data_IF_394087757336
#
_entry.id   IF_394087757336
#
_cell.length_a   1.000
_cell.length_b   1.000
_cell.length_c   1.000
_cell.angle_alpha   90.00
_cell.angle_beta   90.00
_cell.angle_gamma   90.00
#
_symmetry.space_group_name_H-M   'P 1'
#
loop_
_entity.id
_entity.type
_entity.pdbx_description
1 polymer ?
#
# COMPACT_ATOMS: atom_id res chain seq x y z
N UNK A 1 2.91 17.63 -23.92
CA UNK A 1 2.21 16.74 -22.69
C UNK A 1 3.13 17.15 -20.92
N UNK A 2 2.20 17.57 -20.05
CA UNK A 2 2.67 17.92 -19.05
C UNK A 2 2.25 16.53 -18.12
N UNK A 3 3.62 15.27 -18.20
CA UNK A 3 3.04 14.22 -17.02
C UNK A 3 3.38 14.97 -15.63
N UNK A 4 2.58 14.65 -15.05
CA UNK A 4 2.11 15.06 -13.56
C UNK A 4 2.98 14.05 -13.05
N UNK A 5 3.83 14.57 -12.37
CA UNK A 5 4.90 13.90 -11.43
C UNK A 5 3.81 12.67 -10.27
N UNK A 6 3.99 12.07 -9.97
CA UNK A 6 3.47 11.27 -8.28
C UNK A 6 3.50 12.27 -6.99
N UNK A 7 4.26 12.51 -7.34
CA UNK A 7 4.51 13.56 -5.80
C UNK A 7 3.02 14.94 -6.18
N UNK A 8 3.32 15.26 -7.29
CA UNK A 8 2.18 16.48 -7.40
C UNK A 8 1.11 15.72 -7.25
N UNK A 9 0.18 14.46 -7.66
CA UNK A 9 -0.81 13.95 -7.52
C UNK A 9 -1.04 13.95 -6.12
N UNK A 10 -0.07 12.95 -5.59
CA UNK A 10 0.15 13.01 -3.93
C UNK A 10 -0.24 14.24 -2.96
N UNK A 11 0.54 15.43 -3.48
CA UNK A 11 0.07 16.54 -2.99
C UNK A 11 -1.50 17.09 -2.92
N UNK A 12 -1.84 17.17 -4.27
CA UNK A 12 -3.40 16.94 -4.75
C UNK A 12 -4.57 16.60 -3.23
N UNK A 13 -4.11 15.17 -3.98
CA UNK A 13 -5.23 14.30 -2.90
C UNK A 13 -5.03 14.57 -1.52
N UNK A 14 -3.74 14.44 -1.26
CA UNK A 14 -3.49 15.31 0.19
C UNK A 14 -4.75 16.58 0.61
N UNK A 15 -4.27 17.75 0.10
CA UNK A 15 -4.69 19.14 0.00
C UNK A 15 -6.57 18.51 -0.21
N UNK A 16 -7.21 17.88 -0.99
CA UNK A 16 -8.42 17.52 -0.85
C UNK A 16 -9.37 16.44 0.33
N UNK A 17 -8.13 15.29 0.39
CA UNK A 17 -7.86 14.66 1.80
C UNK A 17 -8.88 12.88 1.26
N UNK A 18 -9.19 12.82 0.15
CA UNK A 18 -9.99 11.96 -0.16
C UNK A 18 -9.64 11.49 -2.37
N UNK A 19 -9.56 10.65 -2.34
CA UNK A 19 -9.31 10.17 -3.35
C UNK A 19 -10.34 9.57 -4.81
N UNK A 20 -10.97 10.13 -5.22
CA UNK A 20 -12.04 9.42 -6.02
C UNK A 20 -11.77 8.58 -7.35
N UNK A 21 -12.53 8.20 -7.62
CA UNK A 21 -12.72 7.32 -9.18
C UNK A 21 -11.73 7.88 -9.96
N UNK A 22 -12.39 8.98 -10.14
CA UNK A 22 -11.41 10.02 -11.31
C UNK A 22 -10.25 10.54 -10.92
N UNK A 23 -9.72 10.79 -9.70
CA UNK A 23 -8.83 10.73 -9.74
C UNK A 23 -7.70 9.34 -10.01
N UNK A 24 -8.08 8.08 -9.67
CA UNK A 24 -7.67 6.85 -9.75
C UNK A 24 -7.85 6.87 -11.40
N UNK A 25 -8.77 7.00 -12.21
CA UNK A 25 -8.16 7.22 -13.81
C UNK A 25 -6.57 8.14 -14.31
N UNK A 26 -6.87 9.48 -13.65
CA UNK A 26 -5.73 10.20 -13.92
C UNK A 26 -4.41 9.78 -13.22
N UNK A 27 -4.72 8.94 -11.90
CA UNK A 27 -3.11 8.16 -11.52
C UNK A 27 -2.90 7.17 -12.92
N UNK A 28 -3.64 6.33 -13.31
CA UNK A 28 -3.36 5.10 -14.40
C UNK A 28 -2.99 5.39 -15.24
N UNK A 29 -3.40 6.90 -15.84
CA UNK A 29 -3.30 7.34 -17.59
C UNK A 29 -2.11 8.51 -17.15
N UNK A 30 -2.29 9.36 -16.70
CA UNK A 30 -1.54 10.10 -16.99
C UNK A 30 -0.27 10.62 -15.94
N UNK A 31 -0.09 10.01 -14.26
CA UNK A 31 0.49 9.71 -13.57
C UNK A 31 1.69 8.61 -13.94
N UNK A 32 1.10 7.27 -14.01
CA UNK A 32 1.36 5.75 -13.52
C UNK A 32 1.48 5.19 -15.37
N UNK A 33 1.36 5.51 -16.52
CA UNK A 33 1.11 4.78 -17.28
C UNK A 33 1.74 3.15 -17.88
N UNK A 34 3.10 3.42 -17.22
CA UNK A 34 3.45 2.13 -17.08
C UNK A 34 3.46 1.19 -15.88
N UNK A 35 2.46 1.80 -14.91
CA UNK A 35 2.86 1.37 -13.07
C UNK A 35 3.97 1.82 -12.64
N UNK A 36 4.37 1.04 -11.57
CA UNK A 36 5.45 1.58 -10.87
C UNK A 36 6.78 1.28 -11.41
N UNK A 37 7.41 2.34 -10.95
CA UNK A 37 9.18 1.96 -12.10
C UNK A 37 10.20 2.20 -10.85
N UNK A 38 9.87 2.70 -9.40
CA UNK A 38 10.49 3.16 -8.51
C UNK A 38 10.00 2.58 -7.10
N UNK A 39 11.22 2.97 -6.18
CA UNK A 39 10.82 2.61 -4.71
C UNK A 39 10.11 3.47 -4.33
N UNK A 40 10.62 4.66 -4.87
CA UNK A 40 10.19 6.07 -3.85
C UNK A 40 8.97 6.35 -4.24
N UNK A 41 8.03 6.57 -5.32
CA UNK A 41 6.71 6.54 -6.08
C UNK A 41 6.00 5.32 -5.15
N UNK A 42 6.34 4.56 -5.10
CA UNK A 42 5.83 3.17 -3.92
C UNK A 42 5.29 3.51 -2.63
N UNK A 43 6.36 4.07 -2.22
CA UNK A 43 6.30 4.53 -0.82
C UNK A 43 5.68 6.19 -0.54
N UNK A 44 5.08 6.51 -1.70
CA UNK A 44 4.57 7.85 -1.72
C UNK A 44 3.18 7.57 -1.77
N UNK A 45 2.70 6.48 -2.93
CA UNK A 45 1.57 6.15 -2.56
C UNK A 45 0.96 5.02 -1.43
N UNK A 46 2.29 4.26 -0.63
CA UNK A 46 1.57 3.59 0.19
C UNK A 46 1.59 5.02 1.44
N UNK A 47 2.35 6.02 1.45
CA UNK A 47 2.02 6.97 2.54
C UNK A 47 0.61 7.41 1.94
N UNK A 48 0.23 7.67 0.96
CA UNK A 48 -1.18 8.51 0.30
C UNK A 48 -2.21 7.71 0.84
N UNK A 49 -2.17 6.46 0.59
CA UNK A 49 -3.05 5.51 1.35
C UNK A 49 -3.64 5.83 2.79
N UNK A 50 -2.57 6.02 3.38
CA UNK A 50 -3.07 6.16 5.22
C UNK A 50 -3.18 8.28 5.59
N UNK A 51 -2.88 8.80 4.27
CA UNK A 51 -2.89 10.39 5.05
C UNK A 51 -4.59 10.85 3.98
N UNK A 52 -5.08 10.34 3.41
CA UNK A 52 -6.74 10.48 2.41
C UNK A 52 -7.40 9.27 2.72
N UNK A 53 -8.89 9.19 2.68
CA UNK A 53 -9.83 8.26 2.06
C UNK A 53 -10.06 7.96 0.83
N UNK A 54 -9.29 6.81 0.58
CA UNK A 54 -9.23 6.27 -0.39
C UNK A 54 -10.70 5.14 -1.03
N UNK A 55 -10.93 5.10 -2.54
CA UNK A 55 -11.56 4.17 -2.65
C UNK A 55 -11.38 2.71 -2.34
N UNK A 56 -12.00 1.81 -2.85
CA UNK A 56 -12.02 0.60 -2.78
C UNK A 56 -11.25 -0.01 -4.01
N UNK A 57 -11.52 0.30 -4.85
CA UNK A 57 -10.91 0.93 -6.12
C UNK A 57 -9.42 1.41 -6.36
N UNK A 58 -9.15 2.58 -5.69
CA UNK A 58 -7.67 2.60 -5.09
C UNK A 58 -7.14 1.78 -4.29
N UNK A 59 -7.86 1.06 -3.24
CA UNK A 59 -7.30 0.22 -2.45
C UNK A 59 -6.62 -1.24 -3.25
N UNK A 60 -7.78 -1.53 -4.31
CA UNK A 60 -7.11 -2.88 -4.99
C UNK A 60 -5.94 -2.39 -6.28
N UNK A 61 -5.93 -1.08 -6.64
CA UNK A 61 -4.81 -0.67 -7.50
C UNK A 61 -3.99 -0.45 -7.07
N UNK A 62 -3.50 0.04 -5.42
CA UNK A 62 -2.29 0.30 -4.94
C UNK A 62 -1.72 -1.58 -4.41
N UNK A 63 -2.07 -2.58 -4.22
CA UNK A 63 -2.03 -3.65 -3.78
C UNK A 63 -1.55 -4.15 -5.15
N UNK A 64 -2.73 -4.22 -6.69
CA UNK A 64 -2.26 -4.70 -8.00
C UNK A 64 -0.94 -4.09 -8.00
N UNK A 65 -0.65 -3.12 -8.37
CA UNK A 65 0.78 -2.24 -8.59
C UNK A 65 2.05 -2.51 -7.47
N UNK A 66 1.62 -2.69 -6.23
CA UNK A 66 3.08 -3.23 -5.32
C UNK A 66 3.45 -4.24 -5.56
N UNK A 67 2.55 -5.29 -5.72
CA UNK A 67 2.83 -6.06 -5.65
C UNK A 67 2.99 -6.79 -7.69
N UNK A 68 3.17 -6.33 -8.29
CA UNK A 68 3.70 -5.92 -9.51
C UNK A 68 5.08 -5.39 -9.59
N UNK A 69 5.30 -4.29 -8.73
CA UNK A 69 6.40 -3.88 -8.71
C UNK A 69 7.47 -4.74 -8.05
N UNK A 70 7.36 -5.01 -6.76
CA UNK A 70 7.64 -5.99 -5.89
C UNK A 70 8.16 -7.26 -6.21
N UNK A 71 7.41 -8.28 -6.86
CA UNK A 71 7.58 -9.47 -7.57
C UNK A 71 8.01 -9.30 -8.91
N UNK A 72 7.62 -8.72 -9.68
CA UNK A 72 7.75 -8.85 -11.54
C UNK A 72 8.93 -7.61 -11.51
N UNK A 73 8.97 -6.66 -11.31
CA UNK A 73 10.12 -5.24 -11.45
C UNK A 73 11.17 -5.75 -11.06
N UNK A 74 11.50 -6.36 -10.07
CA UNK A 74 12.78 -6.95 -10.27
C UNK A 74 13.18 -8.32 -10.65
N UNK A 75 15.08 -8.06 -11.14
CA UNK A 75 15.46 -9.80 -11.75
C UNK A 75 16.32 -10.11 -10.40
N UNK A 76 16.27 -11.16 -10.78
CA UNK A 76 15.40 -12.49 -10.61
C UNK A 76 13.55 -11.89 -10.68
N UNK A 77 12.92 -12.24 -11.41
CA UNK A 77 11.52 -12.24 -11.09
C UNK A 77 11.06 -13.46 -10.40
N UNK A 78 10.21 -12.92 -9.26
CA UNK A 78 9.26 -13.81 -8.44
C UNK A 78 10.30 -13.87 -7.40
N UNK A 79 11.21 -13.34 -7.05
CA UNK A 79 11.99 -13.34 -5.37
C UNK A 79 11.79 -12.25 -4.77
N UNK A 80 11.34 -12.52 -3.77
CA UNK A 80 11.60 -11.03 -2.64
C UNK A 80 12.53 -11.40 -1.78
N UNK A 81 14.00 -10.75 -2.26
CA UNK A 81 15.15 -10.82 -0.93
C UNK A 81 14.86 -10.28 -0.22
N UNK A 82 16.20 -10.03 1.05
CA UNK A 82 16.00 -9.18 2.42
C UNK A 82 16.08 -7.56 2.08
N UNK A 83 16.72 -6.68 1.13
CA UNK A 83 16.55 -5.48 0.64
C UNK A 83 15.25 -4.95 -0.01
N UNK A 84 14.74 -5.39 -0.72
CA UNK A 84 13.30 -5.60 -0.81
C UNK A 84 11.81 -6.21 0.40
N UNK A 85 12.02 -7.07 0.63
CA UNK A 85 11.94 -7.41 2.29
C UNK A 85 11.86 -6.09 3.23
N UNK A 86 13.03 -5.86 3.40
CA UNK A 86 13.16 -4.67 4.20
C UNK A 86 12.38 -3.26 4.09
N UNK A 87 12.62 -3.10 3.05
CA UNK A 87 12.19 -1.56 2.29
C UNK A 87 10.29 -2.08 2.28
N UNK A 88 10.10 -2.83 1.77
CA UNK A 88 8.59 -3.27 2.15
C UNK A 88 8.18 -3.13 3.27
N UNK A 89 8.78 -3.95 4.23
CA UNK A 89 7.86 -3.92 5.66
C UNK A 89 8.45 -2.60 6.36
N UNK A 90 9.58 -1.63 5.86
CA UNK A 90 9.64 -0.67 6.73
C UNK A 90 8.35 0.80 6.07
N UNK A 91 8.27 0.81 4.76
CA UNK A 91 7.31 1.37 4.13
C UNK A 91 5.86 0.64 4.46
N UNK A 92 5.32 -0.31 4.50
CA UNK A 92 3.96 -0.79 5.29
C UNK A 92 4.04 -0.19 6.62
N UNK A 93 4.81 -0.57 7.20
CA UNK A 93 4.54 -0.25 9.05
C UNK A 93 4.27 0.80 9.20
N UNK A 94 4.23 1.89 8.46
CA UNK A 94 4.34 3.37 9.11
C UNK A 94 4.35 3.78 10.07
N UNK A 95 3.93 5.33 10.48
CA UNK A 95 4.22 4.94 11.99
C UNK A 95 3.18 5.04 13.51
N UNK A 96 1.98 4.11 12.64
CA UNK A 96 1.39 3.80 13.82
C UNK A 96 1.10 2.25 13.70
N UNK A 97 1.55 1.69 12.23
CA UNK A 97 1.63 0.29 11.95
C UNK A 97 0.64 0.25 10.88
N UNK A 98 1.03 -1.09 10.40
CA UNK A 98 0.45 -0.90 9.07
C UNK A 98 -1.36 -1.24 9.13
N UNK A 99 -1.86 -0.61 7.97
CA UNK A 99 -3.09 -0.22 7.41
C UNK A 99 -3.88 -1.61 7.12
N UNK A 100 -4.74 -1.44 7.07
CA UNK A 100 -5.57 -2.64 6.74
C UNK A 100 -5.16 -3.04 4.96
N UNK A 101 -5.36 -2.31 4.24
CA UNK A 101 -4.52 -2.10 2.71
C UNK A 101 -3.09 -2.66 2.78
N UNK A 102 -2.33 -1.70 3.71
CA UNK A 102 -0.89 -2.58 3.84
C UNK A 102 -0.92 -3.89 4.80
N UNK A 103 -1.25 -4.12 5.40
CA UNK A 103 -1.38 -5.65 5.53
C UNK A 103 -1.94 -6.67 4.14
N UNK A 104 -2.93 -5.88 3.48
CA UNK A 104 -3.18 -6.59 2.37
C UNK A 104 -2.64 -7.08 0.97
N UNK A 105 -1.34 -5.84 1.24
CA UNK A 105 -0.08 -5.70 0.27
C UNK A 105 1.21 -6.91 0.80
N UNK A 106 1.08 -7.06 2.05
CA UNK A 106 2.47 -7.50 2.75
C UNK A 106 2.01 -8.91 2.49
N UNK A 107 0.57 -9.21 2.68
CA UNK A 107 -0.10 -11.05 1.99
C UNK A 107 0.10 -11.27 0.97
N UNK A 108 -0.47 -9.98 0.11
CA UNK A 108 -0.40 -11.06 -1.67
C UNK A 108 0.90 -10.85 -2.07
N UNK A 109 2.02 -10.12 -1.77
CA UNK A 109 3.19 -9.86 -2.48
C UNK A 109 4.35 -11.36 -1.68
N UNK A 110 3.72 -11.41 -0.44
CA UNK A 110 4.20 -12.92 -0.16
C UNK A 110 3.37 -14.54 -0.84
N UNK A 111 2.19 -14.19 -1.19
CA UNK A 111 1.43 -15.17 -1.65
C UNK A 111 1.73 -14.88 -3.13
N UNK A 112 2.24 -13.98 -3.92
CA UNK A 112 1.96 -14.40 -5.38
C UNK A 112 4.04 -14.61 -5.83
N UNK A 113 5.13 -14.23 -4.85
CA UNK A 113 6.35 -14.35 -4.73
C UNK A 113 6.22 -16.24 -4.44
N UNK A 114 7.53 -16.80 -5.94
CA UNK A 114 7.79 -18.12 -6.21
C UNK A 114 8.72 -18.10 -4.86
N UNK A 115 9.41 -17.11 -4.05
CA UNK A 115 10.34 -16.88 -2.56
C UNK A 115 10.54 -15.59 -2.14
N UNK A 116 10.30 -16.01 -0.90
CA UNK A 116 10.54 -14.62 0.03
C UNK A 116 11.74 -14.67 1.16
N UNK A 117 11.81 -13.91 1.65
CA UNK A 117 12.50 -13.38 2.62
C UNK A 117 11.58 -13.66 4.16
N UNK A 118 12.26 -14.51 5.04
CA UNK A 118 11.51 -14.88 5.60
C UNK A 118 10.52 -14.04 6.93
N UNK A 119 11.25 -12.89 6.99
CA UNK A 119 11.46 -11.29 7.69
C UNK A 119 10.27 -10.41 7.20
N UNK A 120 9.90 -10.58 5.72
CA UNK A 120 8.65 -10.63 4.95
C UNK A 120 7.30 -11.24 5.61
N UNK A 121 7.76 -12.34 5.16
CA UNK A 121 6.59 -13.34 5.72
C UNK A 121 6.08 -13.41 6.76
N UNK A 122 7.12 -13.15 8.17
CA UNK A 122 6.88 -12.88 9.43
C UNK A 122 6.15 -11.35 9.10
N UNK A 123 6.31 -10.51 8.66
CA UNK A 123 5.60 -9.29 8.85
C UNK A 123 4.41 -9.36 9.00
N UNK A 124 4.14 -9.81 6.81
CA UNK A 124 2.75 -10.37 6.80
C UNK A 124 1.72 -10.65 7.47
N UNK A 125 2.50 -11.84 8.24
CA UNK A 125 1.50 -12.59 9.08
C UNK A 125 0.96 -12.06 10.27
N UNK A 126 1.86 -10.94 10.87
CA UNK A 126 1.54 -10.41 12.28
C UNK A 126 0.99 -9.02 12.05
N UNK A 127 0.99 -8.69 10.79
CA UNK A 127 0.32 -7.44 9.67
C UNK A 127 -1.07 -7.80 10.00
N UNK A 128 -1.52 -8.91 9.61
CA UNK A 128 -2.39 -9.35 8.86
C UNK A 128 -3.36 -10.10 10.17
N UNK A 129 -2.67 -10.08 11.35
CA UNK A 129 -3.43 -10.74 12.62
C UNK A 129 -3.50 -9.32 12.96
N UNK A 130 -3.10 -8.39 13.18
CA UNK A 130 -3.45 -7.34 13.59
C UNK A 130 -4.87 -5.72 12.84
N UNK A 131 -4.50 -6.17 11.51
CA UNK A 131 -6.11 -5.74 10.91
C UNK A 131 -7.18 -6.51 11.46
N UNK A 132 -7.08 -7.71 11.31
CA UNK A 132 -8.34 -8.72 11.80
C UNK A 132 -8.55 -8.73 13.47
N UNK A 133 -8.07 -7.94 14.24
CA UNK A 133 -7.66 -8.05 15.43
C UNK A 133 -8.72 -6.42 15.42
N UNK A 134 -8.18 -5.46 14.89
CA UNK A 134 -8.55 -4.30 14.74
C UNK A 134 -10.07 -4.50 14.27
N UNK A 135 -10.33 -5.22 12.92
CA UNK A 135 -12.09 -5.76 12.77
C UNK A 135 -12.89 -6.17 13.56
N UNK A 136 -12.26 -6.72 14.53
CA UNK A 136 -12.97 -7.55 15.77
C UNK A 136 -13.20 -7.32 16.71
N UNK A 137 -12.58 -5.86 17.17
CA UNK A 137 -12.62 -5.10 18.50
C UNK A 137 -14.20 -4.64 18.62
N UNK A 138 -14.94 -4.95 19.53
CA UNK A 138 -16.24 -4.32 19.38
C UNK A 138 -16.22 -2.68 20.32
N UNK A 139 -17.01 -2.02 19.39
CA UNK A 139 -16.98 -0.83 19.58
C UNK A 139 -17.36 -0.63 21.39
N UNK A 140 -16.46 -0.32 22.31
CA UNK A 140 -17.00 0.03 23.35
C UNK A 140 -17.60 1.36 23.29
N UNK A 141 -18.56 1.44 22.86
CA UNK A 141 -19.79 2.84 23.87
C UNK A 141 -19.45 2.78 25.02
N UNK A 142 -18.50 3.88 25.54
CA UNK A 142 -18.84 4.61 26.51
C UNK A 142 -19.85 5.14 26.79
N UNK A 143 -21.24 4.47 26.96
CA UNK A 143 -22.09 5.02 27.93
C UNK A 143 -21.27 5.98 29.11
N UNK A 144 -21.32 7.48 28.42
CA UNK A 144 -21.65 8.47 29.72
C UNK A 144 -22.72 8.44 30.48
N UNK A 145 -22.59 7.83 31.90
CA UNK A 145 -23.67 8.05 32.51
C UNK A 145 -23.60 9.75 33.44
N UNK A 146 -25.11 9.58 33.23
CA UNK A 146 -25.69 11.21 33.35
C UNK A 146 -25.54 11.13 35.47
#
# INVERSE_FOLDING_TARGET
MTTISVQQFCNHAVSTGTISDEDLLVLKREVLPEGLMNREDADLLIALERAVIGSDAFADFLVASVVDFAVWGSRPTGYIDRDVAAWLAASLSGRDGPSAVGARIAMEVVREAQSSAESLVAFALEANRRARDTVSAPRMTFALAA
#
